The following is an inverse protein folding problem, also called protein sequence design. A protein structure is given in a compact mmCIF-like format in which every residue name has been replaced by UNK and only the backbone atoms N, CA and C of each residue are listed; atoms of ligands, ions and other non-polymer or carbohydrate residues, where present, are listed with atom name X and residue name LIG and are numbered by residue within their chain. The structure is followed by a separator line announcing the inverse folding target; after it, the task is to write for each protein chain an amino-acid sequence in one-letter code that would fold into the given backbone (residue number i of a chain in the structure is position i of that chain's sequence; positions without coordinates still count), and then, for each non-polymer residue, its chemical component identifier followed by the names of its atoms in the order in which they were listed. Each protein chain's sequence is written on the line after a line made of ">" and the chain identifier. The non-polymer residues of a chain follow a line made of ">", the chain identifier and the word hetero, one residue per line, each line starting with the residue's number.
data_IF_272788562009
#
_entry.id   IF_272788562009
#
_cell.length_a   1.000
_cell.length_b   1.000
_cell.length_c   1.000
_cell.angle_alpha   90.00
_cell.angle_beta   90.00
_cell.angle_gamma   90.00
#
_symmetry.space_group_name_H-M   'P 1'
#
loop_
_entity.id
_entity.type
_entity.pdbx_description
1 polymer ?
#
# COMPACT_ATOMS: atom_id res chain seq x y z
N UNK A 1 14.61 4.18 0.32
CA UNK A 1 14.32 2.98 1.39
C UNK A 1 12.85 2.87 2.03
N UNK A 2 11.98 2.62 1.72
CA UNK A 2 10.81 2.41 2.85
C UNK A 2 10.39 1.63 3.60
N UNK A 3 11.40 0.17 3.67
CA UNK A 3 11.24 -0.60 4.71
C UNK A 3 12.30 -0.86 5.92
N UNK A 4 11.74 -0.57 7.26
CA UNK A 4 13.12 -1.10 7.95
C UNK A 4 13.54 -2.63 7.60
N UNK A 5 14.84 -2.53 8.82
CA UNK A 5 15.80 -3.66 8.97
C UNK A 5 15.08 -5.27 8.44
N UNK A 6 13.82 -4.90 9.59
CA UNK A 6 12.90 -6.01 9.43
C UNK A 6 12.30 -6.76 8.37
N UNK A 7 11.29 -6.18 8.02
CA UNK A 7 10.72 -6.53 6.44
C UNK A 7 12.09 -6.38 5.45
N UNK A 8 13.08 -5.65 5.22
CA UNK A 8 13.75 -6.50 3.94
C UNK A 8 14.36 -7.43 4.43
N UNK A 9 15.13 -8.21 5.78
CA UNK A 9 14.73 -9.59 6.33
C UNK A 9 13.94 -10.35 5.85
N UNK A 10 12.86 -10.35 6.03
CA UNK A 10 11.71 -10.48 5.75
C UNK A 10 11.42 -11.16 3.67
N UNK A 11 11.56 -9.59 3.10
CA UNK A 11 11.56 -9.91 1.64
C UNK A 11 12.79 -10.85 1.19
N UNK A 12 14.39 -10.57 1.78
CA UNK A 12 15.37 -11.19 1.71
C UNK A 12 14.85 -13.07 1.73
N UNK A 13 14.38 -13.55 2.86
CA UNK A 13 13.67 -15.05 2.85
C UNK A 13 13.22 -15.00 1.80
N UNK A 14 12.18 -14.35 1.31
CA UNK A 14 11.03 -15.07 0.53
C UNK A 14 11.69 -15.04 -0.76
N UNK A 15 12.32 -14.26 -1.37
CA UNK A 15 13.19 -14.41 -2.18
C UNK A 15 14.26 -15.16 -2.08
N UNK A 16 14.91 -15.72 -1.44
CA UNK A 16 15.49 -16.83 -1.16
C UNK A 16 14.73 -18.20 -1.18
N UNK A 17 13.43 -18.23 -1.16
CA UNK A 17 12.41 -19.28 -1.13
C UNK A 17 11.22 -19.43 -2.58
N UNK A 18 12.22 -18.48 -3.51
CA UNK A 18 11.34 -18.49 -4.85
C UNK A 18 10.25 -17.91 -4.63
N UNK A 19 9.50 -16.85 -3.94
CA UNK A 19 8.19 -16.14 -3.91
C UNK A 19 8.19 -15.26 -5.25
N UNK A 20 7.42 -15.38 -5.56
CA UNK A 20 6.62 -14.75 -7.05
C UNK A 20 5.11 -14.13 -6.89
N UNK A 21 4.78 -13.00 -8.21
CA UNK A 21 3.73 -12.16 -7.48
C UNK A 21 2.81 -13.44 -7.48
N UNK A 22 2.47 -14.57 -8.88
CA UNK A 22 1.44 -15.44 -8.82
C UNK A 22 1.19 -16.21 -7.36
N UNK A 23 2.68 -16.65 -7.10
CA UNK A 23 2.58 -17.54 -5.40
C UNK A 23 1.58 -16.74 -4.39
N UNK A 24 1.97 -14.85 -4.38
CA UNK A 24 1.29 -14.11 -3.82
C UNK A 24 -0.20 -14.20 -3.53
N UNK A 25 -0.76 -14.55 -5.30
CA UNK A 25 -1.83 -14.61 -5.32
C UNK A 25 -2.37 -15.98 -5.02
N UNK A 26 -2.02 -16.84 -5.03
CA UNK A 26 -2.41 -18.31 -4.58
C UNK A 26 -2.42 -18.39 -3.02
N UNK A 27 -1.52 -17.46 -2.53
CA UNK A 27 -1.79 -17.66 -1.03
C UNK A 27 -2.75 -16.69 -0.52
N UNK A 28 -3.47 -15.76 -1.59
CA UNK A 28 -4.46 -14.73 -1.11
C UNK A 28 -5.98 -15.67 -1.32
N UNK A 29 -5.77 -16.44 -2.74
CA UNK A 29 -6.70 -17.16 -2.71
C UNK A 29 -6.58 -18.53 -1.63
N UNK A 30 -5.77 -18.99 -0.82
CA UNK A 30 -6.01 -19.80 -0.27
C UNK A 30 -6.61 -19.37 1.42
N UNK A 31 -6.27 -18.00 1.91
CA UNK A 31 -6.90 -17.38 3.11
C UNK A 31 -7.99 -17.14 2.67
N UNK A 32 -8.67 -16.81 1.70
CA UNK A 32 -10.41 -16.35 1.01
C UNK A 32 -10.81 -17.78 1.74
N UNK A 33 -11.00 -18.88 1.32
CA UNK A 33 -11.52 -20.26 1.31
C UNK A 33 -11.81 -20.18 3.58
N UNK A 34 -10.70 -19.61 3.61
CA UNK A 34 -10.98 -19.43 5.87
C UNK A 34 -11.34 -17.69 6.24
N UNK A 35 -11.28 -17.30 5.64
CA UNK A 35 -11.36 -15.78 6.11
C UNK A 35 -11.62 -14.76 4.98
N UNK A 36 -12.71 -13.94 5.72
CA UNK A 36 -13.51 -12.60 4.74
C UNK A 36 -12.68 -11.53 5.45
N UNK A 37 -11.88 -10.94 5.96
CA UNK A 37 -10.95 -10.05 6.31
C UNK A 37 -10.53 -9.80 5.28
N UNK A 38 -10.71 -8.51 5.67
CA UNK A 38 -9.97 -7.53 4.08
C UNK A 38 -8.50 -7.74 3.77
N UNK A 39 -8.14 -8.15 2.58
CA UNK A 39 -6.49 -8.28 2.30
C UNK A 39 -6.31 -7.37 1.05
N UNK A 40 -5.44 -6.68 1.80
CA UNK A 40 -4.49 -5.79 0.91
C UNK A 40 -3.15 -6.15 0.24
N UNK A 41 -2.86 -5.66 -1.08
CA UNK A 41 -1.63 -6.34 -1.61
C UNK A 41 -0.52 -5.09 -1.20
N UNK A 42 0.51 -5.74 -0.23
CA UNK A 42 1.30 -4.05 -0.28
C UNK A 42 2.77 -4.83 -0.96
N UNK A 43 3.16 -4.09 -1.83
CA UNK A 43 4.14 -4.31 -2.39
C UNK A 43 4.62 -2.75 -2.98
N UNK A 44 5.99 -2.92 -3.95
CA UNK A 44 6.28 -1.83 -4.99
C UNK A 44 5.80 -2.01 -6.02
N UNK A 45 6.34 -0.98 -6.57
CA UNK A 45 5.58 -0.51 -8.30
C UNK A 45 6.55 -1.81 -9.18
N UNK A 46 7.82 -2.41 -9.37
CA UNK A 46 8.59 -2.92 -10.39
C UNK A 46 7.69 -4.02 -10.40
N UNK A 47 7.72 -5.18 -9.24
CA UNK A 47 7.04 -6.05 -9.32
C UNK A 47 5.63 -6.12 -10.51
N UNK A 48 4.96 -5.03 -10.08
CA UNK A 48 3.61 -4.90 -10.58
C UNK A 48 3.74 -4.50 -12.02
N UNK A 49 4.89 -3.56 -12.63
CA UNK A 49 5.06 -3.49 -13.84
C UNK A 49 5.64 -4.61 -14.70
N UNK A 50 6.47 -4.92 -14.03
CA UNK A 50 6.48 -6.08 -14.47
C UNK A 50 5.68 -7.53 -14.91
N UNK A 51 4.76 -7.92 -13.64
CA UNK A 51 3.94 -8.59 -14.50
C UNK A 51 2.48 -7.81 -15.27
N UNK A 52 2.66 -6.27 -15.09
CA UNK A 52 1.40 -5.63 -16.11
C UNK A 52 0.32 -5.33 -14.93
N UNK A 53 -0.13 -4.17 -15.06
CA UNK A 53 -1.36 -3.65 -14.44
C UNK A 53 -2.32 -4.05 -14.24
N UNK A 54 -2.94 -3.88 -15.16
CA UNK A 54 -4.00 -4.88 -15.74
C UNK A 54 -4.60 -6.13 -15.74
N UNK A 55 -3.30 -6.88 -15.97
CA UNK A 55 -3.06 -8.46 -16.02
C UNK A 55 -2.88 -8.92 -13.87
N UNK A 56 -2.61 -7.84 -13.26
CA UNK A 56 -2.79 -7.46 -11.84
C UNK A 56 -3.43 -7.43 -11.35
N UNK A 57 -4.57 -6.07 -11.94
CA UNK A 57 -5.66 -5.69 -10.88
C UNK A 57 -6.46 -7.03 -11.38
N UNK A 58 -6.84 -7.54 -12.43
CA UNK A 58 -7.92 -8.54 -12.53
C UNK A 58 -7.71 -10.13 -12.01
N UNK A 59 -6.29 -10.57 -11.78
CA UNK A 59 -6.26 -11.57 -11.30
C UNK A 59 -5.64 -11.95 -9.61
N UNK A 60 -5.53 -10.03 -8.89
CA UNK A 60 -5.99 -9.79 -7.70
C UNK A 60 -7.14 -9.64 -7.05
N UNK A 61 -7.98 -9.28 -7.98
CA UNK A 61 -9.24 -9.26 -7.84
C UNK A 61 -9.91 -10.73 -7.59
N UNK A 62 -9.40 -11.45 -8.62
CA UNK A 62 -9.79 -13.41 -9.24
C UNK A 62 -9.39 -13.88 -7.62
N UNK A 63 -7.99 -12.69 -6.96
CA UNK A 63 -7.82 -14.20 -5.98
C UNK A 63 -8.51 -13.43 -4.92
N UNK A 64 -9.13 -12.76 -4.79
CA UNK A 64 -9.99 -12.43 -3.35
C UNK A 64 -9.55 -10.64 -2.94
N UNK A 65 -8.54 -10.42 -3.26
CA UNK A 65 -7.93 -8.97 -2.86
C UNK A 65 -8.94 -8.12 -2.76
N UNK A 66 -8.65 -7.32 -2.10
CA UNK A 66 -9.62 -5.85 -1.39
C UNK A 66 -9.33 -4.82 -2.21
N UNK A 67 -7.51 -4.86 -1.98
CA UNK A 67 -7.08 -3.59 -2.70
C UNK A 67 -5.40 -3.45 -2.95
N UNK A 68 -4.99 -2.73 -2.84
CA UNK A 68 -3.14 -2.67 -3.32
C UNK A 68 -2.69 -1.36 -2.91
N UNK A 69 -1.57 -1.43 -1.94
CA UNK A 69 -0.54 -0.25 -1.71
C UNK A 69 0.50 -0.01 -2.35
N UNK A 70 1.41 0.43 -3.01
CA UNK A 70 2.64 1.02 -3.84
C UNK A 70 3.34 1.81 -2.82
N UNK A 71 4.68 1.10 -2.20
CA UNK A 71 5.13 2.04 -1.60
C UNK A 71 5.99 3.10 -2.19
N UNK A 72 6.42 2.93 -3.13
CA UNK A 72 7.15 3.92 -4.55
C UNK A 72 6.43 4.24 -5.20
N UNK A 73 5.09 4.17 -5.31
CA UNK A 73 4.30 5.05 -6.12
C UNK A 73 3.77 6.62 -5.79
N UNK A 74 4.33 7.63 -6.19
CA UNK A 74 3.68 8.78 -6.06
C UNK A 74 2.25 8.93 -5.97
N UNK A 75 1.45 9.80 -5.85
CA UNK A 75 -0.02 10.31 -6.17
C UNK A 75 0.16 10.73 -7.39
N UNK A 76 0.98 11.54 -7.65
CA UNK A 76 1.09 12.02 -8.68
C UNK A 76 1.33 11.75 -10.19
N UNK A 77 1.67 10.50 -10.05
CA UNK A 77 2.15 9.90 -11.12
C UNK A 77 0.96 8.24 -11.01
N UNK A 78 0.17 8.27 -9.90
CA UNK A 78 -0.60 7.21 -9.67
C UNK A 78 -2.34 6.80 -10.83
N UNK A 79 -2.26 7.74 -11.91
CA UNK A 79 -3.40 7.69 -12.92
C UNK A 79 -3.71 6.21 -13.62
N UNK A 80 -2.29 5.77 -14.20
CA UNK A 80 -2.39 4.66 -14.65
C UNK A 80 -2.76 3.29 -13.44
N UNK A 81 -2.14 3.21 -12.40
CA UNK A 81 -2.33 2.40 -11.36
C UNK A 81 -3.82 2.64 -10.70
N UNK A 82 -4.28 3.78 -10.88
CA UNK A 82 -5.70 3.88 -10.35
C UNK A 82 -6.70 3.65 -11.41
N UNK A 83 -6.56 3.66 -12.33
CA UNK A 83 -7.53 3.18 -13.36
C UNK A 83 -7.58 1.93 -13.36
N UNK A 84 -5.96 0.85 -13.43
CA UNK A 84 -6.37 -0.70 -13.47
C UNK A 84 -7.14 -1.02 -12.42
N UNK A 85 -6.66 -0.74 -11.16
CA UNK A 85 -7.51 -1.02 -9.92
C UNK A 85 -9.12 -0.58 -9.68
N UNK A 86 -9.21 0.38 -10.07
CA UNK A 86 -10.93 0.76 -9.83
C UNK A 86 -11.72 0.03 -11.23
N UNK A 87 -10.97 -0.41 -11.96
CA UNK A 87 -11.97 -1.08 -13.39
C UNK A 87 -12.07 -2.42 -12.25
N UNK A 88 -11.12 -2.88 -11.71
CA UNK A 88 -10.89 -4.43 -11.25
C UNK A 88 -12.09 -4.07 -10.18
N UNK A 89 -12.18 -2.86 -9.34
CA UNK A 89 -13.05 -2.72 -8.15
C UNK A 89 -12.17 -3.26 -6.81
N UNK A 90 -10.94 -3.22 -7.24
CA UNK A 90 -9.91 -2.95 -6.39
C UNK A 90 -9.62 -1.87 -5.39
N UNK A 91 -9.61 -1.74 -4.18
CA UNK A 91 -9.07 -0.51 -3.36
C UNK A 91 -7.67 -0.10 -3.83
N UNK A 92 -7.57 1.50 -3.68
CA UNK A 92 -6.35 2.33 -3.81
C UNK A 92 -5.89 2.57 -2.87
N UNK A 93 -4.70 2.43 -2.08
CA UNK A 93 -4.42 2.80 -0.57
C UNK A 93 -3.09 3.60 -1.04
N UNK A 94 -3.01 5.03 -0.54
CA UNK A 94 -1.72 5.74 -0.77
C UNK A 94 -1.39 5.93 0.90
N UNK A 95 0.09 6.57 1.06
CA UNK A 95 0.53 6.92 1.85
C UNK A 95 0.65 8.46 1.79
N UNK A 96 0.40 9.21 3.18
CA UNK A 96 0.71 10.02 4.00
C UNK A 96 1.82 10.55 4.56
N UNK A 97 2.75 11.45 4.89
CA UNK A 97 3.55 11.57 5.74
C UNK A 97 3.70 13.55 6.69
N UNK A 98 3.99 13.15 7.66
CA UNK A 98 4.40 14.52 8.30
C UNK A 98 4.47 15.46 7.17
N UNK A 99 5.89 15.30 6.35
CA UNK A 99 6.42 16.14 5.37
C UNK A 99 5.55 16.35 4.06
N UNK A 100 3.90 15.76 4.15
CA UNK A 100 3.06 15.72 2.82
C UNK A 100 2.99 17.33 2.69
N UNK A 101 3.21 17.92 1.38
CA UNK A 101 2.38 19.11 1.36
C UNK A 101 0.71 19.17 1.61
N UNK A 102 -0.15 20.17 1.75
CA UNK A 102 -1.84 20.52 1.79
C UNK A 102 -1.90 20.21 0.40
N UNK A 103 -1.15 20.35 -0.48
CA UNK A 103 -1.71 19.63 -1.97
C UNK A 103 -1.94 18.12 -2.10
N UNK A 104 -0.55 17.84 -1.75
CA UNK A 104 -0.81 16.17 -1.75
C UNK A 104 -1.18 15.69 -1.00
N UNK A 105 -1.45 16.14 0.59
CA UNK A 105 -2.45 15.69 1.25
C UNK A 105 -4.02 15.36 0.74
N UNK A 106 -4.58 16.37 -0.38
CA UNK A 106 -6.04 16.54 -0.79
C UNK A 106 -6.45 15.66 -2.05
N UNK A 107 -4.62 15.28 -2.47
CA UNK A 107 -4.95 14.19 -3.33
C UNK A 107 -4.66 12.88 -3.30
N UNK A 108 -4.09 12.25 -1.85
CA UNK A 108 -4.11 11.15 -1.37
C UNK A 108 -5.49 11.33 -0.20
N UNK A 109 -6.12 12.07 0.04
CA UNK A 109 -7.54 11.66 0.18
C UNK A 109 -8.76 11.59 -1.26
N UNK A 110 -8.49 12.00 -1.99
CA UNK A 110 -8.86 11.92 -3.55
C UNK A 110 -8.84 10.83 -3.82
N UNK A 111 -7.60 10.49 -4.10
CA UNK A 111 -7.39 8.97 -4.88
C UNK A 111 -7.14 7.62 -4.09
N UNK A 112 -7.26 8.06 -3.04
CA UNK A 112 -7.55 6.64 -1.36
C UNK A 112 -8.77 5.98 -1.48
N UNK A 113 -9.14 5.10 -1.85
CA UNK A 113 -10.11 4.37 -1.26
C UNK A 113 -9.68 3.40 -0.02
N UNK A 114 -10.63 2.92 0.46
CA UNK A 114 -10.78 1.89 1.77
C UNK A 114 -10.40 2.84 2.77
N UNK A 115 -8.73 3.12 3.03
CA UNK A 115 -8.31 4.29 4.15
C UNK A 115 -6.75 4.92 3.69
N UNK A 116 -6.69 5.69 4.09
CA UNK A 116 -5.22 6.31 4.08
C UNK A 116 -4.37 5.74 5.05
N UNK A 117 -2.85 5.44 4.38
CA UNK A 117 -1.78 4.96 5.64
C UNK A 117 -0.71 5.97 5.64
N UNK A 118 -1.03 6.39 7.05
CA UNK A 118 -0.07 7.45 7.91
C UNK A 118 1.56 6.95 8.35
N UNK A 119 1.86 7.35 7.36
CA UNK A 119 3.75 6.72 7.80
C UNK A 119 3.84 8.30 9.20
N UNK A 120 4.14 7.01 10.36
CA UNK A 120 4.49 7.93 11.66
C UNK A 120 5.84 8.90 11.53
N UNK A 121 6.92 7.97 10.74
CA UNK A 121 8.31 8.76 10.34
C UNK A 121 8.87 9.17 9.71
N UNK A 122 9.95 9.88 9.87
CA UNK A 122 11.00 10.72 9.00
C UNK A 122 11.83 9.62 9.43
N UNK A 123 12.48 8.73 8.88
CA UNK A 123 13.75 7.66 8.31
C UNK A 123 14.21 7.47 9.80
N UNK A 124 14.51 7.47 11.35
CA UNK A 124 15.24 7.09 12.21
C UNK A 124 14.71 6.04 13.20
N UNK A 125 14.75 4.76 12.63
CA UNK A 125 14.68 3.74 13.37
C UNK A 125 15.12 3.32 14.97
N UNK A 126 14.28 3.76 15.68
CA UNK A 126 14.99 3.96 17.25
C UNK A 126 13.74 3.00 17.85
N UNK A 127 14.09 2.56 19.02
CA UNK A 127 12.83 2.31 19.60
C UNK A 127 12.40 3.03 20.79
N UNK A 128 11.12 3.83 20.48
CA UNK A 128 11.02 5.07 21.06
C UNK A 128 9.39 4.31 21.90
N UNK A 129 9.08 4.05 22.64
CA UNK A 129 7.83 3.52 23.24
C UNK A 129 6.87 4.82 23.09
N UNK A 130 7.04 6.16 22.89
CA UNK A 130 6.02 7.06 22.84
C UNK A 130 5.64 7.30 21.09
N UNK A 131 4.45 7.49 20.76
CA UNK A 131 4.31 7.79 19.52
C UNK A 131 4.79 9.07 18.88
N UNK A 132 5.20 9.18 17.99
CA UNK A 132 5.95 10.57 17.43
C UNK A 132 4.87 11.60 17.76
N UNK A 133 5.58 12.83 18.08
CA UNK A 133 4.54 14.35 17.87
C UNK A 133 3.80 14.63 17.24
N UNK A 134 4.98 14.06 15.65
CA UNK A 134 4.37 14.60 14.67
C UNK A 134 3.07 13.97 14.03
N UNK A 135 2.86 12.97 14.35
CA UNK A 135 1.42 12.36 14.09
C UNK A 135 0.25 12.41 14.46
N UNK A 136 0.02 13.47 15.20
CA UNK A 136 -1.41 13.83 15.90
C UNK A 136 -1.56 14.94 14.74
N UNK A 137 -0.50 16.12 14.65
CA UNK A 137 -1.18 17.13 13.50
C UNK A 137 -1.59 16.55 12.21
N UNK A 138 -0.74 15.10 11.68
CA UNK A 138 -0.77 14.65 10.45
C UNK A 138 -2.42 14.05 10.57
N UNK A 139 -2.59 13.16 11.37
CA UNK A 139 -4.06 13.01 11.56
C UNK A 139 -5.14 13.97 11.32
N UNK A 140 -4.50 15.26 11.99
CA UNK A 140 -5.86 16.24 11.86
C UNK A 140 -5.51 16.79 10.74
N UNK A 141 -4.28 17.11 10.01
CA UNK A 141 -4.09 17.42 8.59
C UNK A 141 -5.27 16.50 7.53
N UNK A 142 -4.66 15.17 8.04
CA UNK A 142 -5.66 14.34 6.90
C UNK A 142 -7.27 14.40 7.17
N UNK A 143 -7.68 14.16 8.18
CA UNK A 143 -9.23 14.47 8.97
C UNK A 143 -9.78 15.29 7.96
N UNK A 144 -9.07 16.44 8.20
CA UNK A 144 -9.91 18.06 7.53
C UNK A 144 -10.09 17.93 5.75
N UNK A 145 -9.21 16.91 5.50
CA UNK A 145 -8.96 16.25 3.56
C UNK A 145 -10.32 15.69 3.27
N UNK A 146 -10.38 14.43 4.63
CA UNK A 146 -10.87 13.22 4.41
C UNK A 146 -12.35 13.42 4.40
N UNK A 147 -13.98 12.72 4.05
CA UNK A 147 -15.16 12.63 4.65
C UNK A 147 -15.78 11.73 5.70
#
# INVERSE_FOLDING_TARGET
>A
IADGPVIQRGGARALKAGTTVPKVLEIAQKIRHTSQIPLLLFTYLNPVLRYGLDTLARDAKAAGLDGCLLTDLSVEEAAPYMTAMRTAGLDTVFLAAPTSTPSRLKLVAEFSTGFVYLVSRTGVTGERASLSESLQPLIERMRACTS
#
